data_IF_513973786340
#
_entry.id   IF_513973786340
#
_cell.length_a   1.000
_cell.length_b   1.000
_cell.length_c   1.000
_cell.angle_alpha   90.00
_cell.angle_beta   90.00
_cell.angle_gamma   90.00
#
_symmetry.space_group_name_H-M   'P 1'
#
loop_
_entity.id
_entity.type
_entity.pdbx_description
1 polymer ?
#
# COMPACT_ATOMS: atom_id res chain seq x y z
N UNK A 1 4.68 3.86 2.34
CA UNK A 1 2.77 3.85 2.19
C UNK A 1 2.72 2.64 3.27
N UNK A 2 1.66 2.86 3.76
CA UNK A 2 0.61 1.85 4.78
C UNK A 2 -0.61 1.55 4.50
N UNK A 3 -0.98 0.27 4.71
CA UNK A 3 -2.68 -0.15 5.03
C UNK A 3 -2.72 -0.76 6.18
N UNK A 4 -4.09 -0.34 6.89
CA UNK A 4 -4.64 -0.99 7.51
C UNK A 4 -5.80 -1.65 7.10
N UNK A 5 -6.57 -2.71 7.90
CA UNK A 5 -7.13 -3.64 7.80
C UNK A 5 -8.47 -3.72 8.96
N UNK A 6 -9.58 -3.78 8.23
CA UNK A 6 -10.80 -3.86 9.39
C UNK A 6 -11.39 -4.67 8.73
N UNK A 7 -12.26 -5.70 9.88
CA UNK A 7 -13.29 -7.23 9.62
C UNK A 7 -14.35 -6.73 10.45
N UNK A 8 -14.72 -5.24 10.98
CA UNK A 8 -15.86 -4.58 11.54
C UNK A 8 -16.35 -3.56 10.34
N UNK A 9 -16.15 -3.02 9.84
CA UNK A 9 -16.70 -1.98 8.51
C UNK A 9 -16.23 -0.98 9.25
N UNK A 10 -15.35 -1.41 9.33
CA UNK A 10 -13.89 -0.01 9.56
C UNK A 10 -14.62 0.70 10.79
N UNK A 11 -14.87 -0.27 11.53
CA UNK A 11 -14.76 0.34 13.74
C UNK A 11 -13.66 0.59 14.03
N UNK A 12 -12.91 -0.80 13.90
CA UNK A 12 -11.48 -1.17 14.59
C UNK A 12 -10.52 -1.02 13.12
N UNK A 13 -9.60 -0.63 13.39
CA UNK A 13 -8.23 -1.38 12.67
C UNK A 13 -6.88 -2.09 12.94
N UNK A 14 -6.15 -2.88 12.36
CA UNK A 14 -5.20 -3.27 12.55
C UNK A 14 -3.98 -2.40 12.96
N UNK A 15 -2.74 -2.87 13.59
CA UNK A 15 -1.44 -2.15 13.13
C UNK A 15 -1.40 -2.12 11.70
N UNK A 16 -0.67 -0.82 11.82
CA UNK A 16 -0.02 -0.65 10.36
C UNK A 16 0.94 -1.51 9.73
N UNK A 17 0.63 -1.96 8.31
CA UNK A 17 1.31 -3.20 7.48
C UNK A 17 1.91 -2.31 6.58
N UNK A 18 3.59 -2.40 6.39
CA UNK A 18 4.41 -1.52 5.25
C UNK A 18 4.32 -1.98 3.83
N UNK A 19 3.60 -1.52 2.82
CA UNK A 19 3.57 -2.04 1.74
C UNK A 19 4.32 -1.22 0.99
N UNK A 20 4.80 -0.41 1.55
CA UNK A 20 6.13 0.13 0.04
C UNK A 20 7.21 1.49 1.22
N UNK A 21 8.60 1.37 1.03
CA UNK A 21 9.59 2.11 1.70
C UNK A 21 9.69 3.31 0.53
N UNK A 22 9.42 4.77 1.15
CA UNK A 22 9.28 6.12 -0.16
C UNK A 22 10.80 6.39 0.77
N UNK A 23 11.53 7.62 0.16
CA UNK A 23 12.56 8.54 0.67
C UNK A 23 12.37 9.51 0.93
N UNK A 24 11.41 10.08 0.85
CA UNK A 24 10.62 11.42 0.50
C UNK A 24 9.01 11.15 1.80
N UNK A 25 9.09 12.70 2.12
CA UNK A 25 7.30 12.43 2.38
C UNK A 25 5.95 12.92 1.08
N UNK A 26 6.57 13.43 -0.07
CA UNK A 26 5.64 13.37 -0.81
C UNK A 26 5.66 12.48 -1.71
N UNK A 27 4.44 11.26 -1.22
CA UNK A 27 3.64 10.16 -1.70
C UNK A 27 2.68 9.61 -1.36
N UNK A 28 1.98 9.41 -1.78
CA UNK A 28 0.56 9.13 -1.72
C UNK A 28 -0.87 8.25 -2.62
N UNK A 29 -2.11 8.54 -2.33
CA UNK A 29 -3.14 8.66 -3.01
C UNK A 29 -3.16 7.18 -3.67
N UNK A 30 -3.14 6.09 -2.39
CA UNK A 30 -3.41 5.06 -3.14
C UNK A 30 -5.02 4.70 -3.51
N UNK A 31 -4.54 3.85 -4.35
CA UNK A 31 -5.83 3.21 -5.36
C UNK A 31 -5.49 1.41 -5.08
N UNK A 32 -6.63 0.58 -4.53
CA UNK A 32 -6.26 -0.90 -4.69
C UNK A 32 -7.18 -1.72 -5.36
N UNK A 33 -7.27 -3.01 -5.53
CA UNK A 33 -8.03 -3.87 -6.06
C UNK A 33 -7.65 -5.49 -5.77
N UNK A 34 -8.85 -5.97 -5.74
CA UNK A 34 -8.45 -7.41 -5.25
C UNK A 34 -8.45 -8.39 -6.40
N UNK A 35 -7.28 -9.02 -6.57
CA UNK A 35 -7.01 -9.89 -7.88
C UNK A 35 -8.02 -11.59 -7.57
N UNK A 36 -8.09 -12.13 -8.61
CA UNK A 36 -8.50 -13.78 -8.60
C UNK A 36 -7.69 -15.04 -7.84
N UNK A 37 -6.52 -13.89 -7.69
CA UNK A 37 -5.64 -15.40 -6.71
C UNK A 37 -5.70 -14.79 -5.04
N UNK A 38 -6.92 -13.95 -4.87
CA UNK A 38 -6.99 -13.68 -3.40
C UNK A 38 -5.78 -12.15 -2.87
N UNK A 39 -4.75 -12.05 -3.92
CA UNK A 39 -3.76 -11.27 -3.63
C UNK A 39 -4.90 -9.35 -3.85
N UNK A 40 -4.00 -8.66 -3.49
CA UNK A 40 -4.67 -6.92 -3.93
C UNK A 40 -3.29 -6.09 -4.45
N UNK A 41 -3.79 -5.88 -5.34
CA UNK A 41 -2.54 -4.93 -5.99
C UNK A 41 -3.08 -3.10 -5.37
N UNK A 42 -2.05 -2.45 -5.19
CA UNK A 42 -2.36 -1.25 -4.08
C UNK A 42 -1.28 -0.69 -5.09
N UNK A 43 -1.91 0.75 -5.90
CA UNK A 43 -1.09 1.64 -7.01
C UNK A 43 -0.92 3.13 -6.34
N UNK A 44 0.31 3.26 -6.02
CA UNK A 44 0.41 4.87 -5.42
C UNK A 44 1.10 5.73 -5.85
N UNK A 45 1.94 7.08 -5.82
CA UNK A 45 2.64 7.78 -6.61
C UNK A 45 3.60 8.20 -5.12
N UNK A 46 4.55 8.36 -5.57
CA UNK A 46 5.97 8.46 -4.96
C UNK A 46 6.83 9.46 -5.39
N UNK A 47 7.50 10.96 -4.88
CA UNK A 47 8.54 11.62 -5.45
C UNK A 47 9.55 10.82 -5.44
N UNK A 48 10.58 9.66 -4.61
CA UNK A 48 11.65 9.12 -4.53
C UNK A 48 11.69 7.84 -3.88
N UNK A 49 12.04 6.91 -4.47
CA UNK A 49 12.38 5.62 -3.59
C UNK A 49 13.92 5.24 -3.95
N UNK A 50 14.28 3.74 -3.00
CA UNK A 50 16.06 3.27 -3.06
C UNK A 50 16.17 3.26 -4.49
N UNK A 51 15.78 2.90 -5.59
CA UNK A 51 15.96 2.89 -6.49
C UNK A 51 15.46 3.58 -8.08
N UNK A 52 14.67 4.74 -7.45
CA UNK A 52 13.74 5.82 -8.72
C UNK A 52 13.96 6.94 -7.50
N UNK A 53 14.89 8.33 -8.29
CA UNK A 53 14.76 8.98 -8.05
C UNK A 53 14.04 10.45 -8.48
N UNK A 54 12.87 9.96 -9.25
CA UNK A 54 12.06 10.86 -9.60
C UNK A 54 10.50 10.74 -9.38
N UNK A 55 9.63 11.46 -9.33
CA UNK A 55 8.13 11.03 -9.40
C UNK A 55 7.97 10.33 -10.34
N UNK A 56 6.95 9.01 -9.91
CA UNK A 56 6.25 7.53 -10.50
C UNK A 56 5.41 7.21 -9.72
N UNK A 57 4.85 6.43 -10.70
CA UNK A 57 4.06 5.29 -9.98
C UNK A 57 4.60 4.47 -9.84
N UNK A 58 4.37 4.12 -7.96
CA UNK A 58 4.77 2.31 -7.80
C UNK A 58 3.11 1.62 -7.52
N UNK A 59 3.88 0.43 -7.26
CA UNK A 59 2.45 -0.65 -7.33
C UNK A 59 2.84 -1.62 -6.55
N UNK A 60 2.28 -1.98 -5.72
CA UNK A 60 2.82 -3.43 -4.50
C UNK A 60 1.63 -4.76 -4.53
N UNK A 61 2.12 -5.74 -4.60
CA UNK A 61 1.05 -6.88 -4.33
C UNK A 61 1.66 -7.85 -3.52
N UNK A 62 0.81 -7.49 -2.83
CA UNK A 62 0.54 -7.82 -1.28
C UNK A 62 -1.13 -8.94 -0.92
N UNK A 63 -0.62 -9.83 -0.15
CA UNK A 63 -1.85 -10.71 0.68
C UNK A 63 -2.01 -9.89 1.89
N UNK A 64 -3.17 -9.74 2.08
CA UNK A 64 -3.87 -9.81 3.45
C UNK A 64 -3.41 -10.43 4.76
N UNK A 65 -2.82 -10.38 5.91
CA UNK A 65 -2.18 -11.02 7.27
C UNK A 65 -4.12 -11.73 6.83
N UNK A 66 -4.14 -12.91 7.19
CA UNK A 66 -5.45 -13.57 8.16
C UNK A 66 -5.17 -13.45 9.71
N UNK A 67 -6.21 -13.02 10.55
CA UNK A 67 -6.28 -13.33 11.79
C UNK A 67 -6.19 -14.77 12.20
#
# INVERSE_FOLDING_TARGET
>A
MLAKLSDDDGRTWSAPLRLANTLDWDCGYPSSVSRADGRVVTAYYAKRVENHERYHMGVAIWEAPQK
#
